data_IF_094082854165
#
_entry.id   IF_094082854165
#
_cell.length_a   1.000
_cell.length_b   1.000
_cell.length_c   1.000
_cell.angle_alpha   90.00
_cell.angle_beta   90.00
_cell.angle_gamma   90.00
#
_symmetry.space_group_name_H-M   'P 1'
#
loop_
_entity.id
_entity.type
_entity.pdbx_description
1 polymer ?
#
# COMPACT_ATOMS: atom_id res chain seq x y z
N UNK A 1 -20.22 -7.69 31.09
CA UNK A 1 -20.31 -9.14 30.72
C UNK A 1 -19.48 -9.25 30.23
N UNK A 2 -18.54 -10.77 30.67
CA UNK A 2 -17.33 -11.42 29.89
C UNK A 2 -17.73 -11.91 28.66
N UNK A 3 -16.83 -11.76 27.33
CA UNK A 3 -17.04 -13.04 26.44
C UNK A 3 -17.45 -14.27 26.40
N UNK A 4 -17.44 -14.73 27.48
CA UNK A 4 -17.72 -16.34 27.62
C UNK A 4 -19.43 -16.56 27.76
N UNK A 5 -19.91 -15.47 27.96
CA UNK A 5 -21.53 -15.48 28.51
C UNK A 5 -22.11 -15.15 27.31
N UNK A 6 -21.61 -14.54 25.93
CA UNK A 6 -22.18 -14.84 24.74
C UNK A 6 -22.03 -16.56 24.21
N UNK A 7 -21.06 -17.11 24.26
CA UNK A 7 -20.43 -18.48 23.70
C UNK A 7 -21.52 -19.50 24.79
N UNK A 8 -22.35 -19.28 25.68
CA UNK A 8 -23.07 -20.39 26.52
C UNK A 8 -24.80 -19.80 26.21
N UNK A 9 -25.22 -19.07 25.21
CA UNK A 9 -26.33 -18.71 24.67
C UNK A 9 -26.56 -19.70 24.17
N UNK A 10 -27.93 -20.58 24.14
CA UNK A 10 -28.16 -21.37 23.04
C UNK A 10 -28.96 -20.41 21.95
N UNK A 11 -28.95 -20.54 20.97
CA UNK A 11 -29.17 -19.41 19.50
C UNK A 11 -30.21 -19.78 19.69
N UNK A 12 -30.57 -21.57 19.94
CA UNK A 12 -32.30 -21.94 19.39
C UNK A 12 -33.14 -21.61 20.37
N UNK A 13 -32.94 -20.76 21.07
CA UNK A 13 -33.81 -20.71 22.47
C UNK A 13 -33.86 -19.09 22.32
N UNK A 14 -33.52 -18.10 21.93
CA UNK A 14 -33.39 -16.94 21.34
C UNK A 14 -34.85 -16.68 21.02
N UNK A 15 -35.46 -15.04 21.40
CA UNK A 15 -36.46 -14.64 20.59
C UNK A 15 -36.12 -13.63 19.43
N UNK A 16 -36.05 -13.11 18.50
CA UNK A 16 -35.93 -11.66 17.34
C UNK A 16 -35.22 -11.12 17.75
N UNK A 17 -35.89 -10.03 18.86
CA UNK A 17 -35.40 -9.18 19.80
C UNK A 17 -33.81 -9.61 20.76
N UNK A 18 -34.13 -10.62 21.29
CA UNK A 18 -33.15 -11.02 22.01
C UNK A 18 -31.47 -11.44 21.21
N UNK A 19 -32.12 -11.96 20.04
CA UNK A 19 -31.06 -12.47 18.57
C UNK A 19 -30.42 -11.21 18.59
N UNK A 20 -30.94 -9.89 18.45
CA UNK A 20 -30.56 -8.69 17.62
C UNK A 20 -29.73 -8.25 18.94
N UNK A 21 -30.03 -8.48 20.28
CA UNK A 21 -29.43 -7.94 21.06
C UNK A 21 -28.05 -8.79 21.04
N UNK A 22 -28.01 -9.74 20.96
CA UNK A 22 -26.53 -10.86 20.90
C UNK A 22 -25.72 -10.10 20.13
N UNK A 23 -26.31 -9.94 18.96
CA UNK A 23 -26.00 -9.45 17.66
C UNK A 23 -25.01 -8.34 17.86
N UNK A 24 -25.92 -6.94 18.29
CA UNK A 24 -25.41 -5.92 19.12
C UNK A 24 -24.14 -6.22 20.01
N UNK A 25 -24.40 -7.08 21.06
CA UNK A 25 -22.96 -7.10 21.48
C UNK A 25 -21.87 -7.92 21.18
N UNK A 26 -21.96 -8.68 20.58
CA UNK A 26 -21.00 -8.73 19.72
C UNK A 26 -20.36 -8.25 18.85
N UNK A 27 -21.26 -7.04 18.23
CA UNK A 27 -20.22 -6.24 17.03
C UNK A 27 -19.58 -5.35 18.15
N UNK A 28 -19.91 -5.04 19.11
CA UNK A 28 -19.58 -3.92 20.15
C UNK A 28 -18.55 -4.55 20.36
N UNK A 29 -18.11 -5.96 21.59
CA UNK A 29 -16.75 -6.61 21.17
C UNK A 29 -15.67 -6.68 20.58
N UNK A 30 -16.21 -7.23 18.86
CA UNK A 30 -15.12 -6.77 17.93
C UNK A 30 -14.96 -5.14 17.50
N UNK A 31 -15.65 -4.34 17.84
CA UNK A 31 -15.40 -3.02 17.65
C UNK A 31 -14.44 -2.82 18.95
N UNK A 32 -14.70 -3.08 20.10
CA UNK A 32 -14.14 -2.95 21.27
C UNK A 32 -12.05 -3.44 20.63
N UNK A 33 -12.32 -4.52 20.78
CA UNK A 33 -11.35 -5.41 20.16
C UNK A 33 -10.34 -4.65 19.20
N UNK A 34 -11.28 -4.39 18.35
CA UNK A 34 -10.65 -3.77 16.84
C UNK A 34 -9.96 -2.39 17.36
N UNK A 35 -10.73 -1.54 18.02
CA UNK A 35 -9.96 -0.13 18.26
C UNK A 35 -9.08 -0.37 19.73
N UNK A 36 -8.89 -1.34 20.50
CA UNK A 36 -7.72 -1.56 21.13
C UNK A 36 -6.84 -2.09 20.52
N UNK A 37 -6.71 -2.69 19.71
CA UNK A 37 -5.28 -3.76 19.10
C UNK A 37 -4.87 -3.06 17.84
N UNK A 38 -5.66 -1.98 17.17
CA UNK A 38 -5.56 -1.06 15.66
C UNK A 38 -5.41 0.27 16.02
N UNK A 39 -3.96 0.44 15.86
CA UNK A 39 -3.61 1.76 16.13
C UNK A 39 -4.24 2.56 15.13
N UNK A 40 -5.33 3.37 15.55
CA UNK A 40 -5.64 4.42 14.90
C UNK A 40 -4.89 5.61 14.42
N UNK A 41 -4.23 5.35 13.33
CA UNK A 41 -3.72 6.74 12.66
C UNK A 41 -4.38 8.21 13.33
N UNK A 42 -3.47 8.87 14.43
CA UNK A 42 -3.54 9.83 14.55
C UNK A 42 -3.93 11.54 13.92
N UNK A 43 -4.79 12.39 13.69
CA UNK A 43 -4.32 13.46 13.48
C UNK A 43 -3.06 13.95 12.95
N UNK A 44 -1.96 13.15 13.06
CA UNK A 44 -0.47 13.86 13.44
C UNK A 44 -0.64 14.99 11.81
N UNK A 45 0.26 15.91 12.04
CA UNK A 45 0.65 16.59 11.01
C UNK A 45 1.15 16.12 9.75
N UNK A 46 0.70 15.81 8.51
CA UNK A 46 1.53 14.91 7.59
C UNK A 46 2.64 15.56 7.65
N UNK A 47 3.89 14.48 7.36
CA UNK A 47 5.24 15.18 7.23
C UNK A 47 5.48 16.02 6.33
N UNK A 48 5.99 16.83 5.78
CA UNK A 48 6.20 17.81 4.65
C UNK A 48 7.22 16.79 4.15
N UNK A 49 7.15 17.02 2.17
CA UNK A 49 8.03 16.56 1.72
C UNK A 49 9.57 16.67 1.97
N UNK A 50 11.03 16.01 1.78
CA UNK A 50 12.02 16.84 2.50
C UNK A 50 12.07 17.81 1.57
N UNK A 51 11.92 17.84 0.80
CA UNK A 51 12.22 19.02 -0.40
C UNK A 51 11.58 20.52 -0.25
N UNK A 52 10.88 20.31 0.95
CA UNK A 52 10.27 21.49 1.27
C UNK A 52 10.73 22.97 1.78
N UNK A 53 11.21 23.74 1.12
CA UNK A 53 12.09 24.82 2.05
C UNK A 53 11.30 25.66 2.52
N UNK A 54 11.77 26.84 3.30
CA UNK A 54 11.03 27.52 3.90
C UNK A 54 10.64 28.79 3.05
N UNK A 55 11.42 28.85 1.86
CA UNK A 55 11.03 30.08 0.96
C UNK A 55 9.76 28.96 0.11
N UNK A 56 9.48 28.29 -0.14
CA UNK A 56 8.63 27.40 -0.78
C UNK A 56 7.09 27.63 -0.05
N UNK A 57 7.14 27.77 1.67
CA UNK A 57 6.04 28.05 2.45
C UNK A 57 6.17 29.84 2.12
N UNK A 58 7.01 30.36 2.43
CA UNK A 58 6.74 32.18 2.36
C UNK A 58 5.98 32.25 0.81
N UNK A 59 6.13 31.92 -0.21
CA UNK A 59 5.82 31.81 -1.55
C UNK A 59 4.14 31.40 -1.45
N UNK A 60 4.07 30.18 -0.53
CA UNK A 60 2.79 29.91 -0.49
C UNK A 60 1.89 30.71 0.56
N UNK A 61 2.18 30.47 1.44
CA UNK A 61 1.60 32.03 1.98
C UNK A 61 0.86 33.14 1.38
N UNK A 62 2.16 33.98 0.89
CA UNK A 62 1.67 34.89 -0.21
C UNK A 62 0.46 34.80 -1.11
N UNK A 63 0.42 33.29 -1.98
CA UNK A 63 -0.49 32.82 -2.50
C UNK A 63 -1.79 32.92 -1.75
N UNK A 64 -1.81 32.10 -0.81
CA UNK A 64 -3.34 32.11 0.02
C UNK A 64 -3.55 33.29 0.82
N UNK A 65 -2.62 34.55 0.94
CA UNK A 65 -2.96 36.40 1.49
C UNK A 65 -3.79 36.53 0.25
N UNK A 66 -3.57 36.33 -0.93
CA UNK A 66 -3.30 37.12 -2.11
C UNK A 66 -4.95 36.12 -2.48
N UNK A 67 -5.17 34.93 -1.91
CA UNK A 67 -6.74 34.31 -2.20
C UNK A 67 -7.51 35.01 -1.10
N UNK A 68 -7.42 35.42 -0.17
CA UNK A 68 -8.34 35.61 1.06
C UNK A 68 -8.50 37.82 0.75
N UNK A 69 -7.60 38.02 0.19
CA UNK A 69 -7.50 39.50 -0.51
C UNK A 69 -8.61 39.28 -1.35
N UNK A 70 -8.43 38.54 -2.31
CA UNK A 70 -9.07 38.64 -3.74
C UNK A 70 -11.03 38.47 -3.25
N UNK A 71 -10.99 37.44 -2.34
CA UNK A 71 -12.75 37.07 -1.25
C UNK A 71 -12.72 38.20 -0.69
N UNK A 72 -12.37 39.01 -0.05
CA UNK A 72 -12.40 40.38 0.44
C UNK A 72 -12.97 41.27 -0.48
N UNK A 73 -12.32 41.70 -1.53
CA UNK A 73 -12.24 42.33 -2.27
C UNK A 73 -13.86 42.51 -3.05
N UNK A 74 -13.88 41.27 -3.43
CA UNK A 74 -15.00 40.52 -3.96
C UNK A 74 -16.25 40.67 -3.39
N UNK A 75 -16.05 40.36 -2.00
CA UNK A 75 -17.37 41.02 -1.35
C UNK A 75 -18.05 42.62 -0.72
N UNK A 76 -16.54 42.89 -1.18
CA UNK A 76 -16.55 44.49 -1.08
C UNK A 76 -16.78 45.29 -2.50
N UNK A 77 -17.10 44.52 -3.32
CA UNK A 77 -16.89 45.16 -4.61
C UNK A 77 -15.74 46.40 -5.03
N UNK A 78 -15.17 45.94 -4.40
CA UNK A 78 -13.21 46.41 -5.14
C UNK A 78 -12.88 46.23 -6.54
N UNK A 79 -12.25 46.84 -6.99
CA UNK A 79 -11.30 46.14 -7.92
C UNK A 79 -10.44 44.66 -8.12
N UNK A 80 -11.00 44.50 -8.75
CA UNK A 80 -10.02 42.79 -8.32
C UNK A 80 -8.61 42.78 -9.35
N UNK A 81 -8.71 43.65 -10.34
CA UNK A 81 -7.48 43.35 -11.50
C UNK A 81 -6.02 42.97 -11.02
N UNK A 82 -5.32 44.51 -9.83
CA UNK A 82 -4.37 44.07 -9.92
C UNK A 82 -4.16 42.76 -8.70
N UNK A 83 -5.22 42.55 -7.65
CA UNK A 83 -5.26 41.58 -6.64
C UNK A 83 -5.29 40.10 -8.14
N UNK A 84 -5.57 40.11 -9.13
CA UNK A 84 -5.90 38.97 -9.75
C UNK A 84 -4.41 38.80 -10.48
N UNK A 85 -3.80 39.98 -10.88
CA UNK A 85 -2.37 40.02 -11.32
C UNK A 85 -1.41 39.37 -10.84
N UNK A 86 -1.16 40.11 -9.18
CA UNK A 86 -0.75 39.69 -8.62
C UNK A 86 -0.73 37.98 -7.97
N UNK A 87 -2.21 37.68 -7.80
CA UNK A 87 -2.30 36.27 -7.25
C UNK A 87 -1.27 35.20 -8.89
N UNK A 88 -1.32 35.25 -9.86
CA UNK A 88 -0.98 34.71 -11.24
C UNK A 88 -0.06 34.86 -10.91
N UNK A 89 0.80 36.03 -11.20
CA UNK A 89 2.11 36.16 -10.84
C UNK A 89 2.94 34.86 -9.82
N UNK A 90 2.41 35.52 -8.64
CA UNK A 90 3.14 35.02 -7.85
C UNK A 90 2.88 33.00 -7.35
N UNK A 91 1.36 32.78 -8.13
CA UNK A 91 1.61 31.31 -8.66
C UNK A 91 2.53 30.65 -9.70
N UNK A 92 2.66 31.26 -10.88
CA UNK A 92 3.47 30.90 -11.97
C UNK A 92 4.87 31.03 -11.00
N UNK A 93 5.33 31.81 -10.11
CA UNK A 93 6.47 31.76 -9.47
C UNK A 93 6.33 30.63 -8.49
N UNK A 94 5.80 30.13 -7.73
CA UNK A 94 5.11 29.47 -6.76
C UNK A 94 5.62 27.94 -7.51
N UNK A 95 4.83 27.67 -8.67
CA UNK A 95 4.39 25.94 -9.62
C UNK A 95 5.85 26.17 -10.22
N UNK A 96 6.50 27.50 -10.23
CA UNK A 96 8.69 27.57 -11.16
C UNK A 96 8.84 26.85 -10.29
N UNK A 97 8.95 27.20 -8.78
CA UNK A 97 10.07 26.92 -7.74
C UNK A 97 9.80 25.86 -7.03
N UNK A 98 8.74 25.46 -6.96
CA UNK A 98 8.57 24.03 -6.64
C UNK A 98 8.97 23.06 -7.42
N UNK A 99 8.68 23.55 -8.70
CA UNK A 99 9.12 22.05 -9.79
C UNK A 99 10.96 22.13 -9.53
N UNK A 100 11.13 22.90 -9.05
CA UNK A 100 12.84 23.46 -9.53
C UNK A 100 12.98 22.48 -7.86
N UNK A 101 12.80 22.72 -7.08
CA UNK A 101 13.34 22.16 -5.83
C UNK A 101 12.96 20.77 -5.93
N UNK A 102 11.81 20.43 -6.20
CA UNK A 102 11.68 18.84 -5.89
C UNK A 102 11.94 18.22 -7.09
N UNK A 103 12.81 18.69 -8.27
CA UNK A 103 13.71 18.50 -9.48
C UNK A 103 15.05 17.77 -8.58
N UNK A 104 15.51 18.78 -8.28
CA UNK A 104 17.16 19.21 -7.56
C UNK A 104 17.02 18.39 -6.57
N UNK A 105 16.39 18.14 -5.77
CA UNK A 105 16.20 17.07 -4.48
C UNK A 105 15.99 15.99 -4.85
N UNK A 106 14.87 15.86 -5.99
CA UNK A 106 15.02 14.37 -7.01
C UNK A 106 16.47 13.80 -7.50
N UNK A 107 17.24 14.70 -8.01
CA UNK A 107 18.56 14.27 -8.96
C UNK A 107 19.83 14.34 -7.74
N UNK A 108 19.73 15.13 -6.25
CA UNK A 108 19.84 14.75 -5.22
C UNK A 108 20.07 13.50 -4.78
N UNK A 109 19.17 12.86 -4.60
CA UNK A 109 18.63 11.57 -3.75
C UNK A 109 19.12 10.60 -5.24
N UNK A 110 18.87 10.93 -6.31
CA UNK A 110 19.94 10.04 -7.26
C UNK A 110 20.80 9.64 -7.16
N UNK A 111 22.16 10.88 -6.71
CA UNK A 111 23.35 10.70 -6.81
C UNK A 111 23.63 9.99 -5.44
N UNK A 112 22.82 10.58 -4.40
CA UNK A 112 22.93 9.92 -3.30
C UNK A 112 22.95 8.25 -3.42
N UNK A 113 22.14 7.39 -4.27
CA UNK A 113 22.05 6.29 -4.51
C UNK A 113 22.98 5.61 -5.52
N UNK A 114 24.24 5.08 -4.51
CA UNK A 114 25.44 4.28 -4.86
C UNK A 114 25.00 2.78 -5.05
N UNK A 115 25.50 2.35 -6.50
CA UNK A 115 25.21 0.69 -6.18
C UNK A 115 25.17 -0.05 -4.70
N UNK A 116 25.68 0.06 -4.04
CA UNK A 116 25.35 -0.32 -2.37
C UNK A 116 24.38 -0.47 -1.75
N UNK A 117 23.92 1.17 -1.98
CA UNK A 117 23.08 2.25 -0.95
C UNK A 117 21.63 1.43 -1.74
N UNK A 118 21.18 1.71 -3.21
CA UNK A 118 20.21 1.01 -3.66
C UNK A 118 19.43 -0.30 -3.16
N UNK A 119 20.33 -1.43 -3.22
CA UNK A 119 20.36 -2.84 -2.69
C UNK A 119 20.85 -3.00 -1.60
N UNK A 120 21.05 -1.82 -0.70
CA UNK A 120 21.35 -2.54 0.84
C UNK A 120 19.96 -2.89 1.98
N UNK A 121 18.75 -2.52 1.33
CA UNK A 121 18.00 -2.92 1.98
C UNK A 121 17.21 -4.04 1.04
N UNK A 122 17.12 -4.28 0.04
CA UNK A 122 16.93 -5.41 -0.27
C UNK A 122 18.27 -6.44 -0.04
N UNK A 123 18.93 -6.62 -0.25
CA UNK A 123 20.38 -7.70 0.36
C UNK A 123 20.51 -7.66 1.48
N UNK A 124 19.85 -6.74 2.56
CA UNK A 124 19.60 -7.09 3.89
C UNK A 124 18.15 -7.85 4.61
N UNK A 125 16.82 -7.63 3.83
CA UNK A 125 16.13 -8.45 3.58
C UNK A 125 16.53 -9.73 3.12
N UNK A 126 16.78 -10.00 1.79
CA UNK A 126 17.22 -11.36 1.50
C UNK A 126 18.17 -12.11 2.51
N UNK A 127 19.16 -11.35 2.98
CA UNK A 127 20.01 -12.16 4.23
C UNK A 127 19.23 -12.72 5.51
N UNK A 128 18.23 -11.54 5.50
CA UNK A 128 17.19 -12.20 6.97
C UNK A 128 16.10 -13.08 6.05
N UNK A 129 15.77 -12.99 4.89
CA UNK A 129 15.04 -14.58 4.09
C UNK A 129 15.39 -15.50 4.31
N UNK A 130 14.40 -16.58 4.81
CA UNK A 130 15.05 -17.90 5.26
C UNK A 130 15.36 -18.40 3.71
N UNK A 131 16.19 -19.12 3.37
CA UNK A 131 16.90 -19.55 1.67
C UNK A 131 15.35 -20.08 1.10
N UNK A 132 14.59 -19.97 0.24
CA UNK A 132 13.49 -20.84 0.06
C UNK A 132 14.28 -22.22 -0.57
N UNK A 133 13.66 -22.88 0.22
CA UNK A 133 13.63 -24.40 0.10
C UNK A 133 12.82 -24.81 -1.43
N UNK A 134 13.87 -25.69 -2.63
CA UNK A 134 12.88 -25.59 -3.63
C UNK A 134 12.10 -26.53 -2.77
N UNK A 135 11.26 -27.04 -3.34
CA UNK A 135 10.02 -27.58 -2.88
C UNK A 135 10.50 -29.61 -3.21
N UNK A 136 10.46 -29.68 -2.06
CA UNK A 136 11.40 -31.37 -1.57
C UNK A 136 10.62 -32.42 -2.37
N UNK A 137 8.86 -31.97 -2.28
CA UNK A 137 7.99 -33.37 -2.94
C UNK A 137 7.20 -32.69 -3.62
N UNK A 138 6.99 -33.24 -4.97
CA UNK A 138 5.84 -33.55 -5.77
C UNK A 138 4.94 -34.40 -5.81
N UNK A 139 3.92 -34.88 -5.47
CA UNK A 139 3.03 -35.54 -5.86
C UNK A 139 2.56 -36.19 -7.17
N UNK A 140 3.20 -37.27 -7.75
CA UNK A 140 2.73 -38.28 -8.91
C UNK A 140 1.84 -39.02 -8.41
N UNK A 141 0.35 -39.12 -8.88
CA UNK A 141 -0.58 -40.25 -8.87
C UNK A 141 -1.04 -40.87 -7.75
N UNK A 142 -0.31 -40.19 -5.95
CA UNK A 142 -0.97 -40.60 -5.14
C UNK A 142 0.38 -40.84 -4.20
N UNK A 143 1.46 -40.95 -4.89
CA UNK A 143 2.76 -40.97 -4.28
C UNK A 143 3.99 -39.05 -4.40
N UNK A 144 4.44 -39.18 -3.46
CA UNK A 144 5.51 -38.22 -3.25
C UNK A 144 6.66 -38.94 -3.36
N UNK A 145 7.43 -37.72 -4.25
CA UNK A 145 8.68 -38.01 -4.21
C UNK A 145 9.29 -37.48 -3.03
N UNK A 146 10.83 -38.08 -2.68
CA UNK A 146 11.33 -38.00 -1.42
C UNK A 146 13.00 -37.41 -1.74
N UNK A 147 13.51 -37.40 -2.52
CA UNK A 147 14.37 -36.49 -3.32
C UNK A 147 14.19 -35.16 -3.96
N UNK A 148 15.42 -34.40 -3.95
CA UNK A 148 15.64 -33.33 -5.61
C UNK A 148 15.86 -33.83 -6.55
N UNK A 149 16.39 -35.24 -6.91
CA UNK A 149 16.51 -35.66 -8.13
C UNK A 149 15.63 -36.30 -8.84
N UNK A 150 14.60 -37.07 -7.96
CA UNK A 150 14.02 -37.44 -8.45
C UNK A 150 12.56 -36.59 -8.45
N UNK A 151 12.19 -35.65 -8.20
CA UNK A 151 11.57 -34.30 -7.94
C UNK A 151 12.25 -33.68 -9.63
N UNK A 152 13.06 -33.12 -9.84
CA UNK A 152 13.12 -33.31 -11.28
C UNK A 152 13.14 -34.05 -12.32
N UNK A 153 13.48 -35.03 -12.12
CA UNK A 153 13.09 -36.16 -12.97
C UNK A 153 11.59 -36.27 -13.50
N UNK A 154 10.71 -36.34 -12.35
CA UNK A 154 9.36 -36.06 -12.17
C UNK A 154 9.07 -35.04 -13.27
N UNK A 155 9.38 -33.78 -12.89
CA UNK A 155 8.86 -32.65 -13.35
C UNK A 155 9.61 -32.89 -15.19
N UNK A 156 10.94 -33.35 -15.36
CA UNK A 156 11.25 -33.76 -16.89
C UNK A 156 10.39 -34.51 -17.27
N UNK A 157 10.24 -35.73 -17.11
CA UNK A 157 9.13 -36.84 -17.57
C UNK A 157 7.73 -36.13 -18.17
N UNK A 158 7.35 -35.34 -16.87
CA UNK A 158 6.23 -34.68 -17.52
C UNK A 158 5.81 -33.87 -18.22
N UNK A 159 6.91 -32.79 -18.22
CA UNK A 159 6.84 -31.69 -19.15
C UNK A 159 7.40 -32.08 -20.68
N UNK A 160 8.14 -33.36 -20.74
CA UNK A 160 8.90 -33.59 -21.86
C UNK A 160 9.31 -35.12 -21.95
N UNK A 161 8.20 -35.60 -22.28
CA UNK A 161 7.44 -37.29 -22.16
C UNK A 161 8.09 -37.65 -23.37
N UNK A 162 9.34 -38.89 -23.67
CA UNK A 162 9.74 -39.10 -24.63
C UNK A 162 9.07 -39.26 -26.06
N UNK A 163 10.10 -39.06 -26.93
CA UNK A 163 9.15 -39.30 -28.46
C UNK A 163 9.41 -41.14 -29.13
N UNK A 164 8.54 -41.77 -28.02
CA UNK A 164 8.79 -43.05 -28.54
C UNK A 164 7.65 -43.22 -29.61
N UNK A 165 8.07 -43.84 -30.70
CA UNK A 165 7.17 -43.95 -32.06
C UNK A 165 5.50 -44.78 -31.42
N UNK A 166 5.59 -44.99 -30.41
CA UNK A 166 3.81 -45.33 -29.88
C UNK A 166 3.31 -44.04 -29.15
N UNK A 167 3.70 -43.26 -28.69
CA UNK A 167 3.16 -42.20 -28.65
C UNK A 167 2.26 -41.14 -29.35
N UNK A 168 2.55 -40.98 -30.71
CA UNK A 168 2.02 -40.86 -31.67
C UNK A 168 0.57 -41.31 -31.81
N UNK A 169 -0.66 -40.57 -31.59
CA UNK A 169 -2.30 -41.06 -31.94
C UNK A 169 -2.04 -41.79 -33.89
N UNK A 170 -2.57 -42.32 -33.83
CA UNK A 170 -2.69 -43.30 -34.99
C UNK A 170 -3.71 -42.63 -35.65
N UNK A 171 -3.63 -41.65 -36.38
CA UNK A 171 -4.30 -40.54 -37.58
C UNK A 171 -4.57 -42.26 -38.50
N UNK A 172 -6.10 -42.63 -38.23
CA UNK A 172 -6.52 -43.64 -38.98
C UNK A 172 -6.60 -42.39 -40.49
N UNK A 173 -6.44 -42.98 -41.81
CA UNK A 173 -6.42 -43.16 -42.89
C UNK A 173 -8.50 -42.91 -43.12
#
# INVERSE_FOLDING_TARGET
MTLTNILEQDISILNVDDLDQVIAELTNVIHSACRASMHVKGRGTKPKAPWWTEELETIKREVVDLHHQLHAAKRQGLPLNQILEARKSIKELYASKMRDESTRHFREFCELQTKENVWSLTNRLLKTATPRRPPVTLNRDGTYTTDSQETAKALLDHFYPGDSPDTLPRHHE
#
